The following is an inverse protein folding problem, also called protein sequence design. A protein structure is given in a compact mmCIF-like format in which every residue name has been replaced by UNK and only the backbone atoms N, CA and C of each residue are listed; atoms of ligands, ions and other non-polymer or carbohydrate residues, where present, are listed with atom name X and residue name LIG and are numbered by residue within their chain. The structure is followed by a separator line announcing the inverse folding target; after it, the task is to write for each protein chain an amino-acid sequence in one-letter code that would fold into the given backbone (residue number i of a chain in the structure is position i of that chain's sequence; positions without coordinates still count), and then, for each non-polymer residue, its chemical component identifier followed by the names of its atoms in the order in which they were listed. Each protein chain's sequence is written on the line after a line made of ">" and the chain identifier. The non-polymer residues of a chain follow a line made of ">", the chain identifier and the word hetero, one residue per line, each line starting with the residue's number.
data_IF_759333114327
#
_entry.id   IF_759333114327
#
_cell.length_a   1.000
_cell.length_b   1.000
_cell.length_c   1.000
_cell.angle_alpha   90.00
_cell.angle_beta   90.00
_cell.angle_gamma   90.00
#
_symmetry.space_group_name_H-M   'P 1'
#
loop_
_entity.id
_entity.type
_entity.pdbx_description
1 polymer ?
#
# COMPACT_ATOMS: atom_id res chain seq x y z
N UNK A 1 -12.89 -10.38 5.46
CA UNK A 1 -12.03 -11.23 5.25
C UNK A 1 -10.57 -10.44 5.68
N UNK A 2 -9.62 -11.45 6.60
CA UNK A 2 -8.55 -10.92 6.70
C UNK A 2 -7.53 -11.33 5.46
N UNK A 3 -6.85 -10.10 4.98
CA UNK A 3 -5.77 -9.59 3.80
C UNK A 3 -4.84 -9.58 4.74
N UNK A 4 -3.94 -10.19 3.72
CA UNK A 4 -2.12 -9.41 4.90
C UNK A 4 -2.17 -8.26 4.36
N UNK A 5 -1.29 -7.40 5.54
CA UNK A 5 -0.89 -5.54 5.28
C UNK A 5 0.46 -6.24 5.87
N UNK A 6 1.33 -5.18 5.30
CA UNK A 6 2.99 -4.74 5.83
C UNK A 6 3.22 -3.33 5.51
N UNK A 7 3.76 -3.26 7.31
CA UNK A 7 4.18 -1.81 7.19
C UNK A 7 5.23 -0.92 6.67
N UNK A 8 5.35 -1.52 5.57
CA UNK A 8 6.43 -0.97 4.66
C UNK A 8 6.55 -2.18 3.52
N UNK A 9 7.94 -2.11 2.89
CA UNK A 9 8.50 -3.18 1.81
C UNK A 9 9.16 -3.74 2.13
N UNK A 10 10.00 -3.36 2.85
CA UNK A 10 11.40 -3.97 3.87
C UNK A 10 10.98 -5.00 4.95
N UNK A 11 9.45 -4.89 5.24
CA UNK A 11 8.35 -5.75 6.40
C UNK A 11 7.98 -7.19 5.66
N UNK A 12 8.98 -8.22 6.02
CA UNK A 12 8.56 -9.23 5.82
C UNK A 12 7.46 -10.52 5.87
N UNK A 13 6.72 -9.90 7.12
CA UNK A 13 5.45 -10.47 8.16
C UNK A 13 4.98 -10.17 8.04
N UNK A 14 3.64 -10.05 7.09
CA UNK A 14 2.05 -9.19 7.75
C UNK A 14 1.76 -9.29 9.24
N UNK A 15 0.81 -8.31 9.33
CA UNK A 15 -0.31 -8.55 10.17
C UNK A 15 -1.41 -8.39 9.37
N UNK A 16 -2.55 -9.04 9.79
CA UNK A 16 -3.84 -9.58 9.79
C UNK A 16 -4.71 -8.48 9.74
N UNK A 17 -5.25 -8.03 8.58
CA UNK A 17 -6.14 -6.48 9.03
C UNK A 17 -7.75 -7.13 8.15
N UNK A 18 -8.97 -7.02 8.91
CA UNK A 18 -9.87 -7.02 7.90
C UNK A 18 -10.03 -6.23 6.89
N UNK A 19 -10.68 -6.62 5.43
CA UNK A 19 -10.59 -5.89 4.10
C UNK A 19 -11.42 -4.60 4.23
N UNK A 20 -12.10 -4.24 5.03
CA UNK A 20 -12.75 -3.36 5.56
C UNK A 20 -12.12 -2.58 5.53
N UNK A 21 -11.53 -2.68 6.67
CA UNK A 21 -10.07 -1.95 7.80
C UNK A 21 -9.36 -0.83 6.69
N UNK A 22 -8.73 -1.59 6.06
CA UNK A 22 -7.83 -1.40 4.45
C UNK A 22 -9.16 -0.41 4.02
N UNK A 23 -10.24 -0.91 3.83
CA UNK A 23 -11.17 -0.07 2.60
C UNK A 23 -11.13 1.70 3.64
N UNK A 24 -11.44 1.34 4.62
CA UNK A 24 -11.71 2.74 5.54
C UNK A 24 -10.20 3.52 5.27
N UNK A 25 -9.12 2.96 5.85
CA UNK A 25 -7.96 3.56 5.71
C UNK A 25 -7.85 4.39 4.69
N UNK A 26 -8.35 3.41 3.58
CA UNK A 26 -8.09 3.98 1.93
C UNK A 26 -8.96 5.36 1.91
N UNK A 27 -10.20 5.55 2.11
CA UNK A 27 -11.42 6.18 2.20
C UNK A 27 -11.28 7.30 3.19
N UNK A 28 -10.58 7.16 4.25
CA UNK A 28 -10.21 8.37 5.38
C UNK A 28 -9.01 9.06 4.97
N UNK A 29 -8.39 8.73 4.07
CA UNK A 29 -7.24 9.27 3.32
C UNK A 29 -5.90 9.12 4.61
N UNK A 30 -5.62 7.74 5.36
CA UNK A 30 -4.61 7.93 6.71
C UNK A 30 -3.55 8.11 6.43
N UNK A 31 -2.99 7.51 4.94
CA UNK A 31 -1.70 7.53 4.52
C UNK A 31 -1.31 9.20 3.58
N UNK A 32 -2.14 10.07 3.76
CA UNK A 32 -2.38 11.03 2.98
C UNK A 32 -0.60 12.12 3.10
N UNK A 33 -0.38 11.87 4.23
CA UNK A 33 0.64 13.04 4.82
C UNK A 33 2.21 12.40 4.07
N UNK A 34 2.15 10.78 4.50
CA UNK A 34 3.17 10.36 3.96
C UNK A 34 3.82 10.56 2.10
N UNK A 35 1.94 10.04 1.95
CA UNK A 35 2.08 10.46 0.23
C UNK A 35 2.48 12.13 -0.30
N UNK A 36 1.89 12.56 0.38
CA UNK A 36 2.25 14.06 0.17
C UNK A 36 3.98 14.25 0.35
N UNK A 37 4.97 13.57 1.19
CA UNK A 37 5.92 13.74 1.25
C UNK A 37 6.84 13.23 0.48
N UNK A 38 5.88 12.32 -0.13
CA UNK A 38 6.80 11.15 -1.21
C UNK A 38 6.70 12.42 -2.51
N UNK A 39 5.74 12.66 -3.21
CA UNK A 39 5.23 13.37 -4.13
C UNK A 39 6.12 15.32 -4.20
N UNK A 40 6.49 15.74 -3.09
CA UNK A 40 7.12 16.54 -2.69
C UNK A 40 8.46 16.45 -2.85
N UNK A 41 9.45 15.16 -2.35
CA UNK A 41 10.49 14.66 -2.60
C UNK A 41 10.80 14.78 -3.95
N UNK A 42 10.02 13.84 -4.71
CA UNK A 42 9.50 13.57 -6.20
C UNK A 42 9.55 14.84 -7.20
N UNK A 43 8.62 15.55 -6.83
CA UNK A 43 8.64 17.06 -7.64
C UNK A 43 9.99 18.04 -7.79
N UNK A 44 10.97 18.02 -6.40
CA UNK A 44 11.95 18.42 -5.96
C UNK A 44 13.25 17.54 -6.57
N UNK A 45 12.51 16.42 -7.60
CA UNK A 45 13.90 15.02 -7.89
C UNK A 45 14.85 14.98 -7.15
N UNK A 46 14.36 14.93 -5.73
CA UNK A 46 14.60 13.94 -5.06
C UNK A 46 14.68 12.70 -4.78
N UNK A 47 15.02 11.58 -6.06
CA UNK A 47 14.74 10.29 -5.77
C UNK A 47 14.85 9.59 -4.84
N UNK A 48 16.12 9.55 -4.21
CA UNK A 48 16.89 9.04 -2.61
C UNK A 48 15.45 9.48 -1.83
N UNK A 49 15.01 10.17 -1.66
CA UNK A 49 14.27 10.64 -0.22
C UNK A 49 13.08 10.11 -0.22
N UNK A 50 12.68 10.40 -1.99
CA UNK A 50 11.51 9.71 -2.37
C UNK A 50 11.24 8.25 -2.06
N UNK A 51 12.32 7.53 -2.73
CA UNK A 51 12.88 6.25 -1.93
C UNK A 51 12.68 5.83 -0.65
N UNK A 52 13.14 6.39 0.06
CA UNK A 52 13.23 6.27 1.25
C UNK A 52 11.60 6.28 1.98
N UNK A 53 11.23 7.32 1.70
CA UNK A 53 9.62 7.67 1.97
C UNK A 53 8.36 6.10 1.43
N UNK A 54 8.87 6.10 0.36
CA UNK A 54 8.00 5.09 -0.78
C UNK A 54 7.96 3.66 0.28
N UNK A 55 9.43 3.44 0.49
CA UNK A 55 9.90 1.99 1.33
C UNK A 55 8.58 1.80 2.59
N UNK A 56 8.22 3.08 3.14
CA UNK A 56 7.55 3.03 4.64
C UNK A 56 5.52 3.43 4.71
N UNK A 57 5.61 3.35 3.24
CA UNK A 57 3.86 3.07 2.60
C UNK A 57 3.59 1.47 2.98
N UNK A 58 2.63 1.81 3.97
CA UNK A 58 1.65 0.24 3.51
C UNK A 58 1.89 -0.36 2.42
N UNK A 59 1.85 -1.46 2.33
CA UNK A 59 1.83 -2.55 1.67
C UNK A 59 0.79 -3.67 1.89
N UNK A 60 -0.64 -3.53 0.72
CA UNK A 60 -1.79 -4.22 1.15
C UNK A 60 -1.61 -5.11 -0.02
N UNK A 61 -2.14 -6.72 0.70
CA UNK A 61 -2.33 -7.66 -0.75
C UNK A 61 -4.09 -7.65 -0.60
N UNK A 62 -5.22 -6.92 -0.86
CA UNK A 62 -5.83 -6.75 -1.57
C UNK A 62 -7.35 -8.15 -2.22
N UNK A 63 -6.40 -8.29 -2.85
CA UNK A 63 -6.71 -10.14 -3.73
C UNK A 63 -5.95 -11.15 -2.18
N UNK A 64 -5.62 -11.25 -1.37
CA UNK A 64 -4.96 -12.32 -0.42
C UNK A 64 -4.66 -12.30 0.70
N UNK A 65 -4.70 -13.75 1.41
CA UNK A 65 -3.95 -13.52 2.86
C UNK A 65 -2.94 -14.61 2.06
N UNK A 66 -1.26 -14.35 2.81
CA UNK A 66 -0.56 -14.91 2.82
C UNK A 66 0.79 -14.56 3.78
N UNK A 67 1.52 -15.55 4.25
CA UNK A 67 2.26 -15.56 5.35
C UNK A 67 4.06 -14.52 4.68
N UNK A 68 4.09 -14.08 3.47
CA UNK A 68 5.11 -13.36 2.95
C UNK A 68 4.63 -12.48 2.03
N UNK A 69 5.44 -12.08 1.56
CA UNK A 69 5.30 -11.07 -0.31
C UNK A 69 5.38 -12.07 -1.45
N UNK A 70 5.31 -13.54 -1.46
CA UNK A 70 5.76 -14.47 -1.85
C UNK A 70 4.17 -14.93 -2.41
N UNK A 71 4.24 -15.33 -4.11
CA UNK A 71 2.86 -16.26 -4.16
C UNK A 71 3.07 -17.32 -3.54
N UNK A 72 4.25 -18.35 -3.70
CA UNK A 72 4.37 -19.28 -3.06
C UNK A 72 3.55 -19.67 -1.57
N UNK A 73 3.77 -18.32 -0.86
CA UNK A 73 3.13 -18.44 0.64
C UNK A 73 1.59 -17.85 0.48
N UNK A 74 0.95 -18.36 -0.35
CA UNK A 74 -0.63 -17.60 -0.72
C UNK A 74 -1.10 -18.79 0.67
N UNK A 75 -2.61 -18.21 1.42
CA UNK A 75 -3.39 -18.97 2.12
C UNK A 75 -4.01 -19.11 1.61
N UNK A 76 -5.04 -17.84 1.38
CA UNK A 76 -6.43 -17.86 1.22
C UNK A 76 -6.86 -16.48 0.03
N UNK A 77 -7.44 -16.85 -0.67
CA UNK A 77 -7.54 -15.75 -2.03
C UNK A 77 -8.99 -15.38 -1.92
N UNK A 78 -8.95 -13.77 -1.88
CA UNK A 78 -10.34 -12.91 -1.40
C UNK A 78 -11.30 -13.17 -2.97
N UNK A 79 -11.17 -13.55 -4.30
CA UNK A 79 -11.61 -13.39 -5.55
C UNK A 79 -11.55 -11.59 -6.07
N UNK A 80 -10.79 -10.69 -5.38
CA UNK A 80 -10.18 -9.74 -5.95
C UNK A 80 -9.11 -9.66 -6.66
N UNK A 81 -9.48 -8.66 -7.54
CA UNK A 81 -7.80 -8.48 -8.48
C UNK A 81 -7.37 -7.01 -7.93
N UNK A 82 -6.38 -6.86 -7.66
CA UNK A 82 -5.73 -5.62 -7.10
C UNK A 82 -5.29 -4.94 -8.26
N UNK A 83 -5.47 -3.50 -8.76
CA UNK A 83 -4.56 -2.93 -9.82
C UNK A 83 -3.84 -2.41 -8.56
N UNK A 84 -2.45 -2.12 -9.70
CA UNK A 84 -1.47 -1.08 -8.78
C UNK A 84 -1.19 0.08 -9.92
N UNK A 85 -1.14 1.69 -9.44
CA UNK A 85 -1.53 2.42 -10.47
C UNK A 85 -0.09 3.29 -9.79
N UNK A 86 0.40 3.33 -10.34
CA UNK A 86 1.83 4.42 -10.23
C UNK A 86 1.78 5.52 -10.83
N UNK A 87 2.80 6.23 -10.26
CA UNK A 87 3.02 7.77 -10.61
C UNK A 87 1.55 8.70 -11.47
N UNK A 88 0.84 8.72 -10.47
CA UNK A 88 -0.01 9.60 -10.60
C UNK A 88 0.32 10.93 -9.80
N UNK A 89 0.49 12.13 -10.89
CA UNK A 89 1.01 13.38 -10.56
C UNK A 89 -0.01 13.77 -9.72
N UNK A 90 -0.88 13.91 -9.84
CA UNK A 90 -2.43 14.45 -9.13
C UNK A 90 -3.23 13.84 -8.52
N UNK A 91 -4.13 14.25 -7.24
CA UNK A 91 -5.04 12.77 -6.21
C UNK A 91 -6.06 12.83 -7.65
N UNK A 92 -6.71 11.76 -7.90
CA UNK A 92 -8.09 11.29 -8.64
C UNK A 92 -9.04 12.27 -8.32
N UNK A 93 -9.85 12.72 -9.26
CA UNK A 93 -10.86 13.99 -8.54
C UNK A 93 -12.27 12.76 -8.12
N UNK A 94 -12.59 13.21 -6.88
CA UNK A 94 -13.93 12.39 -6.45
C UNK A 94 -14.86 13.38 -6.76
N UNK A 95 -15.44 12.59 -7.98
CA UNK A 95 -16.88 12.66 -8.61
C UNK A 95 -18.16 12.60 -7.69
#
# INVERSE_FOLDING_TARGET
>A
MKVSYFYGVEEKKPVYKEIDDVFQEIINGTHKDIISVCRKELANGDKKKYDSFKKRLPAYTISCRTKTRKADSLEEYSGLMQGDIDKLDEDAEVV
#
